data_IF_871606446669
#
_entry.id   IF_871606446669
#
_cell.length_a   1.000
_cell.length_b   1.000
_cell.length_c   1.000
_cell.angle_alpha   90.00
_cell.angle_beta   90.00
_cell.angle_gamma   90.00
#
_symmetry.space_group_name_H-M   'P 1'
#
loop_
_entity.id
_entity.type
_entity.pdbx_description
1 polymer ?
#
# COMPACT_ATOMS: atom_id res chain seq x y z
N UNK A 1 30.92 30.01 30.70
CA UNK A 1 30.73 29.25 29.15
C UNK A 1 30.63 27.70 28.60
N UNK A 2 30.80 26.92 29.90
CA UNK A 2 29.73 25.79 30.02
C UNK A 2 28.36 24.95 29.56
N UNK A 3 27.91 26.50 30.12
CA UNK A 3 26.64 25.77 30.59
C UNK A 3 25.27 25.99 29.14
N UNK A 4 26.03 26.68 28.31
CA UNK A 4 25.33 26.99 26.81
C UNK A 4 25.64 25.72 26.23
N UNK A 5 26.61 25.24 25.85
CA UNK A 5 27.11 24.22 25.09
C UNK A 5 26.47 22.51 25.20
N UNK A 6 26.46 22.81 26.54
CA UNK A 6 25.31 21.41 27.33
C UNK A 6 23.82 21.46 26.82
N UNK A 7 23.51 22.67 26.89
CA UNK A 7 21.98 22.76 26.94
C UNK A 7 21.65 22.76 25.13
N UNK A 8 22.78 23.60 24.20
CA UNK A 8 23.01 23.54 22.69
C UNK A 8 22.56 21.90 22.20
N UNK A 9 23.80 21.04 23.18
CA UNK A 9 23.80 19.75 22.62
C UNK A 9 22.91 18.96 22.98
N UNK A 10 21.56 19.03 24.23
CA UNK A 10 20.83 18.45 24.55
C UNK A 10 19.41 18.60 23.67
N UNK A 11 19.31 19.90 22.79
CA UNK A 11 18.13 20.75 22.36
C UNK A 11 18.69 19.91 20.85
N UNK A 12 19.89 19.89 20.49
CA UNK A 12 20.10 18.74 18.98
C UNK A 12 20.30 17.59 19.67
N UNK A 13 20.15 17.10 20.24
CA UNK A 13 20.18 15.64 20.63
C UNK A 13 18.67 15.34 20.08
N UNK A 14 17.57 16.10 21.20
CA UNK A 14 16.00 16.02 21.47
C UNK A 14 15.55 15.76 19.70
N UNK A 15 15.95 17.00 19.15
CA UNK A 15 15.72 17.15 17.79
C UNK A 15 15.74 16.00 16.87
N UNK A 16 17.15 15.39 17.01
CA UNK A 16 17.67 14.84 16.63
C UNK A 16 16.97 12.94 16.38
N UNK A 17 16.63 13.05 17.79
CA UNK A 17 15.60 11.36 18.38
C UNK A 17 14.12 12.09 17.54
N UNK A 18 13.83 13.10 17.87
CA UNK A 18 12.26 13.38 17.06
C UNK A 18 12.65 13.49 16.03
N UNK A 19 13.21 13.73 15.11
CA UNK A 19 13.42 13.60 13.24
C UNK A 19 13.97 11.99 13.20
N UNK A 20 14.06 11.46 14.08
CA UNK A 20 13.77 9.80 14.04
C UNK A 20 12.68 9.05 14.39
N UNK A 21 11.80 9.69 14.31
CA UNK A 21 10.11 9.07 14.18
C UNK A 21 10.27 8.55 13.12
N UNK A 22 10.18 7.16 12.97
CA UNK A 22 9.56 6.12 12.55
C UNK A 22 8.34 6.98 11.31
N UNK A 23 8.74 6.60 10.19
CA UNK A 23 7.33 7.64 9.52
C UNK A 23 6.16 6.20 9.87
N UNK A 24 5.08 7.06 10.08
CA UNK A 24 3.77 6.08 10.41
C UNK A 24 3.43 5.29 9.34
N UNK A 25 3.07 4.17 9.44
CA UNK A 25 2.63 3.31 8.22
C UNK A 25 1.32 4.15 7.28
N UNK A 26 0.77 5.26 7.82
CA UNK A 26 -0.09 6.24 6.97
C UNK A 26 1.29 7.05 6.03
N UNK A 27 2.27 7.31 6.85
CA UNK A 27 3.28 8.46 6.43
C UNK A 27 3.95 7.62 4.93
N UNK A 28 3.75 5.82 4.95
CA UNK A 28 3.95 5.28 3.71
C UNK A 28 3.40 5.31 2.79
N UNK A 29 2.32 5.27 2.67
CA UNK A 29 1.56 5.10 1.72
C UNK A 29 1.48 6.17 0.52
N UNK A 30 2.46 7.49 1.00
CA UNK A 30 2.98 8.79 0.06
C UNK A 30 4.59 8.50 -0.30
N UNK A 31 4.71 7.45 -0.30
CA UNK A 31 6.02 6.98 -0.76
C UNK A 31 5.67 6.15 -1.99
N UNK A 32 6.31 6.10 -3.06
CA UNK A 32 5.92 6.17 -4.27
C UNK A 32 6.01 4.12 -4.46
N UNK A 33 5.20 3.45 -4.98
CA UNK A 33 5.18 1.97 -5.31
C UNK A 33 6.20 1.55 -5.28
N UNK A 34 7.17 1.89 -5.58
CA UNK A 34 8.84 1.12 -6.12
C UNK A 34 8.91 1.17 -4.55
N UNK A 35 9.16 2.26 -3.47
CA UNK A 35 9.91 2.94 -1.96
C UNK A 35 8.64 2.31 -0.79
N UNK A 36 7.84 1.87 -1.21
CA UNK A 36 6.72 1.30 -0.58
C UNK A 36 6.61 -0.24 -0.27
N UNK A 37 7.34 -0.62 -1.62
CA UNK A 37 7.38 -2.16 -1.98
C UNK A 37 8.87 -2.69 -1.24
N UNK A 38 9.61 -1.64 -1.66
CA UNK A 38 11.19 -1.91 -0.61
C UNK A 38 10.70 -1.50 0.83
N UNK A 39 9.96 -0.84 1.04
CA UNK A 39 9.81 -1.41 2.92
C UNK A 39 9.02 -2.21 2.95
N UNK A 40 8.40 -2.75 2.40
CA UNK A 40 7.41 -4.10 2.71
C UNK A 40 8.80 -5.02 2.75
N UNK A 41 9.20 -5.00 1.85
CA UNK A 41 9.97 -6.35 1.57
C UNK A 41 11.61 -6.61 3.35
N UNK A 42 11.75 -5.07 3.80
CA UNK A 42 12.45 -5.69 4.57
C UNK A 42 11.37 -5.19 6.03
N UNK A 43 10.34 -5.02 5.88
CA UNK A 43 9.82 -5.14 7.49
C UNK A 43 9.70 -6.96 6.98
N UNK A 44 9.18 -6.97 8.65
CA UNK A 44 8.56 -8.42 9.31
C UNK A 44 7.50 -8.15 9.23
N UNK A 45 6.89 -9.78 8.77
CA UNK A 45 5.27 -10.03 8.38
C UNK A 45 4.28 -9.01 9.10
N UNK A 46 4.19 -8.78 10.33
CA UNK A 46 2.96 -7.93 10.75
C UNK A 46 3.43 -6.47 10.21
N UNK A 47 4.71 -5.72 10.19
CA UNK A 47 4.66 -4.49 9.61
C UNK A 47 4.58 -4.33 8.72
N UNK A 48 4.51 -5.22 7.68
CA UNK A 48 4.17 -5.64 6.38
C UNK A 48 2.77 -5.93 5.60
N UNK A 49 2.04 -6.60 6.95
CA UNK A 49 0.46 -6.45 6.70
C UNK A 49 0.08 -5.51 6.92
N UNK A 50 0.41 -4.67 8.14
CA UNK A 50 -0.49 -3.01 8.77
C UNK A 50 -0.41 -2.10 7.72
N UNK A 51 1.36 -2.13 6.90
CA UNK A 51 1.52 -0.74 5.88
C UNK A 51 0.51 -1.50 4.64
N UNK A 52 0.44 -2.82 4.07
CA UNK A 52 -0.22 -3.10 3.29
C UNK A 52 -1.91 -3.02 3.87
N UNK A 53 -2.68 -2.85 5.01
CA UNK A 53 -3.82 -2.64 5.38
C UNK A 53 -4.27 -0.87 5.12
N UNK A 54 -2.91 -0.28 5.37
CA UNK A 54 -3.30 0.81 5.40
C UNK A 54 -3.04 1.91 3.79
N UNK A 55 -2.36 0.78 3.31
CA UNK A 55 -2.35 1.35 1.47
C UNK A 55 -3.58 0.97 1.23
N UNK A 56 -4.60 -0.15 1.41
CA UNK A 56 -5.80 -0.44 0.64
C UNK A 56 -7.25 0.84 1.18
N UNK A 57 -6.75 0.41 2.79
CA UNK A 57 -7.62 1.86 3.16
C UNK A 57 -7.44 2.90 2.78
N UNK A 58 -6.14 3.27 2.55
CA UNK A 58 -5.82 5.09 1.60
C UNK A 58 -6.76 4.63 0.18
N UNK A 59 -6.45 3.50 -0.24
CA UNK A 59 -6.48 3.44 -1.89
C UNK A 59 -8.30 3.05 -2.45
N UNK A 60 -8.44 2.60 -1.34
CA UNK A 60 -10.29 2.63 -1.02
C UNK A 60 -10.95 4.35 -1.05
N UNK A 61 -10.18 5.24 -0.48
CA UNK A 61 -11.03 6.30 0.14
C UNK A 61 -10.88 6.97 -1.60
N UNK A 62 -9.99 6.76 -2.09
CA UNK A 62 -9.59 7.33 -3.47
C UNK A 62 -10.52 7.15 -4.39
N UNK A 63 -10.89 5.31 -4.54
CA UNK A 63 -12.09 5.35 -5.41
C UNK A 63 -13.06 5.63 -5.18
N UNK A 64 -13.50 6.12 -3.73
CA UNK A 64 -14.51 6.30 -3.19
C UNK A 64 -14.75 7.72 -3.65
N UNK A 65 -14.09 8.47 -3.57
CA UNK A 65 -14.01 10.24 -4.08
C UNK A 65 -14.08 10.10 -5.77
N UNK A 66 -13.94 9.24 -6.39
CA UNK A 66 -14.06 9.41 -7.70
C UNK A 66 -14.91 8.34 -8.19
N UNK A 67 -16.31 8.09 -6.84
CA UNK A 67 -17.46 6.88 -7.74
C UNK A 67 -17.27 5.97 -8.15
N UNK A 68 -16.06 5.24 -8.15
CA UNK A 68 -15.52 3.74 -8.66
C UNK A 68 -16.50 2.72 -7.81
N UNK A 69 -15.78 2.83 -6.59
CA UNK A 69 -16.27 1.83 -5.47
C UNK A 69 -17.36 2.60 -4.25
N UNK A 70 -18.33 1.94 -3.25
CA UNK A 70 -19.20 2.02 -2.62
C UNK A 70 -17.74 2.13 -1.57
N UNK A 71 -18.41 2.93 -0.23
CA UNK A 71 -17.51 3.28 0.81
C UNK A 71 -17.28 1.68 1.43
N UNK A 72 -16.53 1.27 1.99
CA UNK A 72 -16.32 0.15 2.65
C UNK A 72 -16.01 -0.83 1.44
N UNK A 73 -16.40 -0.82 0.38
CA UNK A 73 -16.49 -2.26 -0.59
C UNK A 73 -15.20 -3.33 -0.22
N UNK A 74 -13.59 -2.60 -0.51
CA UNK A 74 -12.51 -3.31 0.03
C UNK A 74 -12.38 -3.72 1.67
N UNK A 75 -12.65 -2.74 2.33
CA UNK A 75 -12.58 -3.19 3.26
C UNK A 75 -13.59 -4.56 4.01
N UNK A 76 -14.63 -4.35 3.45
CA UNK A 76 -16.00 -5.50 3.65
C UNK A 76 -15.13 -6.52 2.95
N UNK A 77 -14.75 -6.77 1.57
CA UNK A 77 -14.13 -7.91 1.03
C UNK A 77 -12.93 -8.33 2.26
N UNK A 78 -12.09 -7.27 2.55
CA UNK A 78 -11.26 -7.88 3.42
C UNK A 78 -11.07 -8.37 4.84
N UNK A 79 -12.69 -8.26 5.34
CA UNK A 79 -13.32 -9.19 6.47
C UNK A 79 -14.28 -9.94 6.39
N UNK A 80 -14.56 -10.29 5.27
CA UNK A 80 -15.31 -11.28 4.77
C UNK A 80 -14.31 -12.41 4.81
N UNK A 81 -13.43 -12.27 4.42
CA UNK A 81 -12.08 -12.69 4.19
C UNK A 81 -10.84 -13.59 5.52
N UNK A 82 -11.39 -13.83 6.42
CA UNK A 82 -10.70 -14.47 7.62
C UNK A 82 -9.26 -14.98 6.75
N UNK A 83 -8.15 -14.70 7.06
CA UNK A 83 -7.22 -15.30 6.91
C UNK A 83 -6.72 -14.75 5.32
N UNK A 84 -7.40 -13.72 5.04
CA UNK A 84 -6.43 -12.65 3.64
C UNK A 84 -5.03 -12.18 4.04
N UNK A 85 -4.09 -12.52 3.66
CA UNK A 85 -2.81 -11.47 3.57
C UNK A 85 -3.03 -10.03 2.50
N UNK A 86 -2.65 -9.29 3.04
CA UNK A 86 -2.72 -7.93 2.50
C UNK A 86 -1.72 -7.71 1.93
N UNK A 87 -0.60 -7.76 2.04
CA UNK A 87 0.51 -7.93 0.92
C UNK A 87 0.44 -8.77 0.39
N UNK A 88 -0.16 -10.02 0.32
CA UNK A 88 -0.27 -11.17 -1.27
C UNK A 88 -1.90 -10.40 -1.76
N UNK A 89 -2.42 -9.98 -1.36
CA UNK A 89 -3.55 -9.20 -2.24
C UNK A 89 -3.22 -8.51 -3.07
N UNK A 90 -2.40 -7.44 -2.19
CA UNK A 90 -1.32 -6.09 -3.44
C UNK A 90 -0.67 -6.64 -4.45
N UNK A 91 0.18 -8.39 -3.94
CA UNK A 91 1.23 -8.63 -4.69
C UNK A 91 0.33 -8.74 -6.37
N UNK A 92 -1.35 -9.89 -5.84
CA UNK A 92 -1.61 -10.57 -7.01
C UNK A 92 -2.71 -9.15 -7.54
N UNK A 93 -3.08 -8.28 -7.09
CA UNK A 93 -3.86 -7.15 -8.15
C UNK A 93 -2.90 -6.40 -8.98
N UNK A 94 -1.63 -6.40 -8.24
CA UNK A 94 -0.73 -5.98 -10.23
C UNK A 94 -0.24 -6.90 -11.00
N UNK A 95 -0.19 -7.91 -10.87
CA UNK A 95 0.07 -9.50 -10.94
C UNK A 95 -1.54 -9.28 -12.42
N UNK A 96 -1.91 -9.45 -11.63
CA UNK A 96 -3.66 -9.72 -12.52
C UNK A 96 -3.74 -8.10 -13.77
N UNK A 97 -3.33 -6.89 -13.08
CA UNK A 97 -3.54 -5.93 -14.30
C UNK A 97 -2.22 -5.56 -15.08
N UNK A 98 -1.25 -6.68 -14.85
CA UNK A 98 0.21 -6.54 -16.05
C UNK A 98 -0.43 -7.73 -17.34
N UNK A 99 -1.58 -7.96 -17.23
CA UNK A 99 -2.08 -8.73 -18.22
C UNK A 99 -3.03 -8.26 -19.03
N UNK A 100 -2.73 -6.69 -19.05
CA UNK A 100 -4.12 -5.86 -19.37
C UNK A 100 -3.70 -5.40 -20.59
N UNK A 101 -3.93 -4.62 -21.53
CA UNK A 101 -3.54 -3.60 -22.72
C UNK A 101 -2.60 -2.78 -22.47
N UNK A 102 -2.24 -2.60 -23.73
CA UNK A 102 -0.57 -1.87 -24.10
C UNK A 102 -0.85 -0.52 -23.60
N UNK A 103 -2.05 -0.01 -23.36
CA UNK A 103 -2.57 1.85 -22.80
C UNK A 103 -2.89 1.44 -21.74
N UNK A 104 -3.03 1.27 -21.09
CA UNK A 104 -3.25 0.46 -19.48
C UNK A 104 -1.91 0.16 -19.03
N UNK A 105 -1.00 -0.60 -19.38
CA UNK A 105 0.51 -0.66 -18.84
C UNK A 105 1.10 0.51 -18.88
N UNK A 106 1.12 0.98 -19.79
CA UNK A 106 1.41 2.80 -20.22
C UNK A 106 1.37 3.36 -18.55
N UNK A 107 -0.48 3.35 -18.75
CA UNK A 107 -0.81 3.95 -17.40
C UNK A 107 0.13 3.69 -15.72
N UNK A 108 -0.35 2.71 -15.94
CA UNK A 108 0.57 1.68 -14.45
C UNK A 108 2.15 1.84 -13.85
N UNK A 109 2.51 1.52 -15.49
CA UNK A 109 4.03 1.65 -14.98
C UNK A 109 4.11 3.36 -15.08
N UNK A 110 3.83 4.20 -15.14
CA UNK A 110 4.19 5.74 -15.68
C UNK A 110 3.71 5.74 -13.66
N UNK A 111 2.64 5.69 -13.30
CA UNK A 111 2.02 5.33 -12.04
C UNK A 111 3.18 4.97 -10.84
N UNK A 112 3.83 3.56 -10.95
CA UNK A 112 4.72 3.11 -10.24
C UNK A 112 5.65 3.74 -9.68
N UNK A 113 5.82 4.34 -10.86
CA UNK A 113 7.30 4.96 -10.66
C UNK A 113 6.80 6.69 -10.07
N UNK A 114 6.02 6.92 -10.39
CA UNK A 114 6.16 8.58 -10.30
C UNK A 114 4.83 9.23 -9.30
N UNK A 115 3.46 8.49 -9.16
CA UNK A 115 2.56 8.53 -8.40
C UNK A 115 2.72 7.60 -6.64
N UNK A 116 2.17 8.07 -6.02
CA UNK A 116 1.97 7.60 -4.47
C UNK A 116 1.71 6.45 -4.57
N UNK A 117 1.96 5.34 -3.71
CA UNK A 117 1.51 4.24 -3.98
C UNK A 117 -0.01 3.68 -4.03
N UNK A 118 -0.95 4.81 -2.66
CA UNK A 118 -2.30 4.63 -3.07
C UNK A 118 -2.51 4.89 -4.05
N UNK A 119 -2.25 5.74 -5.00
CA UNK A 119 -2.66 6.39 -6.34
C UNK A 119 -2.81 5.19 -7.14
N UNK A 120 -1.19 4.31 -7.01
CA UNK A 120 -1.29 3.10 -7.82
C UNK A 120 -1.85 2.48 -7.29
N UNK A 121 -2.19 1.66 -6.62
CA UNK A 121 -3.24 0.76 -6.57
C UNK A 121 -4.49 1.39 -6.20
N UNK A 122 -5.01 2.50 -6.12
CA UNK A 122 -6.52 2.44 -6.41
C UNK A 122 -6.65 2.43 -8.01
N UNK A 123 -5.22 2.82 -9.14
CA UNK A 123 -5.38 2.80 -10.05
C UNK A 123 -5.36 1.06 -10.37
N UNK A 124 -4.72 0.49 -9.83
CA UNK A 124 -4.89 -1.07 -10.41
C UNK A 124 -6.07 -1.65 -10.22
N UNK A 125 -6.67 -0.79 -9.04
CA UNK A 125 -8.06 -1.59 -8.67
C UNK A 125 -9.27 -1.01 -9.62
N UNK A 126 -9.20 -0.38 -10.21
CA UNK A 126 -9.83 0.67 -11.05
C UNK A 126 -9.87 0.04 -12.34
N UNK A 127 -8.70 -0.34 -12.77
CA UNK A 127 -8.37 -0.76 -14.37
C UNK A 127 -8.98 -2.49 -14.05
N UNK A 128 -8.71 -2.77 -12.87
CA UNK A 128 -9.70 -4.36 -12.52
C UNK A 128 -11.14 -4.55 -12.60
N UNK A 129 -11.75 -3.73 -12.19
CA UNK A 129 -13.25 -3.49 -12.17
C UNK A 129 -13.59 -3.02 -13.56
N UNK A 130 -12.97 -2.62 -14.22
CA UNK A 130 -13.75 -2.00 -15.59
C UNK A 130 -13.25 -3.19 -16.61
N UNK A 131 -11.92 -3.42 -16.34
CA UNK A 131 -11.87 -5.10 -17.19
C UNK A 131 -12.58 -6.33 -16.91
N UNK A 132 -12.58 -6.77 -15.69
CA UNK A 132 -12.90 -7.94 -14.96
C UNK A 132 -14.09 -8.20 -14.19
N UNK A 133 -14.31 -6.60 -13.53
CA UNK A 133 -15.43 -6.30 -12.24
C UNK A 133 -15.60 -6.89 -10.85
N UNK A 134 -16.47 -7.27 -10.22
CA UNK A 134 -15.86 -7.27 -8.81
C UNK A 134 -15.75 -8.68 -8.60
N UNK A 135 -16.01 -9.78 -9.79
CA UNK A 135 -15.83 -10.77 -9.51
C UNK A 135 -14.34 -11.13 -9.28
N UNK A 136 -13.83 -10.57 -10.14
CA UNK A 136 -12.24 -10.64 -10.45
C UNK A 136 -11.34 -10.11 -8.72
N UNK A 137 -11.72 -9.00 -7.74
CA UNK A 137 -11.09 -8.83 -6.57
C UNK A 137 -12.06 -10.15 -5.97
N UNK A 138 -13.07 -10.64 -5.75
CA UNK A 138 -13.18 -11.45 -4.69
C UNK A 138 -12.24 -12.92 -4.91
N UNK A 139 -11.68 -13.03 -6.70
CA UNK A 139 -11.06 -14.07 -7.14
C UNK A 139 -9.85 -13.87 -6.45
N UNK A 140 -9.19 -12.74 -6.53
CA UNK A 140 -7.60 -12.35 -6.28
C UNK A 140 -7.79 -12.44 -4.62
N UNK A 141 -8.84 -11.79 -4.02
CA UNK A 141 -9.24 -11.65 -2.15
C UNK A 141 -9.03 -13.14 -1.75
N UNK A 142 -9.82 -14.61 -2.37
CA UNK A 142 -9.20 -15.99 -2.05
C UNK A 142 -8.29 -16.52 -2.53
N UNK A 143 -7.29 -16.15 -3.54
CA UNK A 143 -6.61 -16.38 -3.78
C UNK A 143 -5.15 -15.88 -2.71
N UNK A 144 -5.49 -14.92 -2.34
CA UNK A 144 -4.61 -13.98 -1.19
C UNK A 144 -5.05 -15.27 -0.05
N UNK A 145 -5.87 -15.58 0.56
CA UNK A 145 -6.34 -16.40 1.14
C UNK A 145 -5.81 -17.77 1.57
N UNK A 146 -5.06 -18.13 0.53
CA UNK A 146 -4.77 -19.51 -0.06
C UNK A 146 -3.58 -20.05 -0.03
N UNK A 147 -2.79 -19.01 -0.90
CA UNK A 147 -1.46 -18.90 -0.88
C UNK A 147 -0.57 -18.99 0.85
N UNK A 148 -0.10 -19.46 1.27
CA UNK A 148 0.85 -19.39 2.33
C UNK A 148 1.97 -18.80 1.42
N UNK A 149 2.32 -18.17 2.14
CA UNK A 149 3.80 -17.49 1.51
C UNK A 149 5.33 -18.52 1.61
N UNK A 150 5.27 -18.99 0.42
CA UNK A 150 6.66 -19.33 0.54
C UNK A 150 7.41 -18.47 -0.61
N UNK A 151 8.24 -17.62 0.53
CA UNK A 151 9.28 -16.80 0.40
C UNK A 151 10.41 -17.38 0.16
N UNK A 152 10.59 -17.20 -1.28
CA UNK A 152 11.55 -17.55 -2.48
C UNK A 152 12.68 -16.31 -2.42
#
# INVERSE_FOLDING_TARGET
MAMGLVLGLLVALIGFILSKKEPSADDKTLKTMIEWSSLANVANSTKAEKMSDRLLIQAEALLQQSDILPAGSLRNLMISKPGLSKLLFIGLLKEATFSFGPEDLIILHKSYERSEARIHIAQCVELLLKHRGMSALEEIAQEACSKRLSLY
#
